data_IF_122518155455
#
_entry.id   IF_122518155455
#
_cell.length_a   1.000
_cell.length_b   1.000
_cell.length_c   1.000
_cell.angle_alpha   90.00
_cell.angle_beta   90.00
_cell.angle_gamma   90.00
#
_symmetry.space_group_name_H-M   'P 1'
#
loop_
_entity.id
_entity.type
_entity.pdbx_description
1 polymer ?
#
# COMPACT_ATOMS: atom_id res chain seq x y z
N UNK A 1 -4.82 8.81 -14.02
CA UNK A 1 -5.60 10.09 -14.18
C UNK A 1 -7.19 10.30 -13.59
N UNK A 2 -7.33 9.23 -12.85
CA UNK A 2 -8.42 8.61 -12.05
C UNK A 2 -8.40 9.65 -10.70
N UNK A 3 -7.35 9.22 -9.82
CA UNK A 3 -7.15 9.94 -8.99
C UNK A 3 -6.91 11.29 -8.71
N UNK A 4 -6.61 12.09 -9.50
CA UNK A 4 -6.60 13.43 -9.39
C UNK A 4 -8.12 14.68 -9.71
N UNK A 5 -8.81 13.52 -10.39
CA UNK A 5 -10.21 13.99 -10.30
C UNK A 5 -10.91 13.90 -8.74
N UNK A 6 -11.16 12.81 -8.36
CA UNK A 6 -11.26 12.46 -6.73
C UNK A 6 -10.58 13.17 -5.95
N UNK A 7 -9.42 13.53 -5.87
CA UNK A 7 -8.79 14.41 -5.02
C UNK A 7 -9.04 16.08 -4.80
N UNK A 8 -9.53 16.21 -5.91
CA UNK A 8 -10.18 17.96 -6.21
C UNK A 8 -11.27 17.90 -5.33
N UNK A 9 -12.22 17.31 -5.77
CA UNK A 9 -13.49 17.04 -5.12
C UNK A 9 -13.52 16.85 -3.29
N UNK A 10 -12.33 16.08 -3.02
CA UNK A 10 -12.03 15.82 -1.77
C UNK A 10 -11.46 17.14 -0.92
N UNK A 11 -10.43 17.47 -1.81
CA UNK A 11 -10.03 19.04 -1.05
C UNK A 11 -10.97 20.07 -0.44
N UNK A 12 -12.17 20.25 -1.57
CA UNK A 12 -12.62 21.38 -2.10
C UNK A 12 -13.68 21.19 -0.50
N UNK A 13 -14.49 20.23 -0.23
CA UNK A 13 -16.07 19.73 0.68
C UNK A 13 -14.73 19.13 2.02
N UNK A 14 -13.95 18.94 2.25
CA UNK A 14 -13.21 18.00 3.40
C UNK A 14 -13.22 18.57 4.83
N UNK A 15 -14.63 18.38 6.10
CA UNK A 15 -14.88 18.59 6.70
C UNK A 15 -14.57 17.72 8.05
N UNK A 16 -13.40 16.91 7.95
CA UNK A 16 -12.98 16.42 8.71
C UNK A 16 -11.36 17.31 10.04
N UNK A 17 -10.94 15.78 10.80
CA UNK A 17 -10.07 16.75 11.91
C UNK A 17 -9.30 17.10 11.41
N UNK A 18 -8.50 16.78 10.47
CA UNK A 18 -7.25 16.30 9.55
C UNK A 18 -6.99 18.08 9.31
N UNK A 19 -5.60 18.93 9.43
CA UNK A 19 -5.48 20.26 8.89
C UNK A 19 -5.74 19.95 6.80
N UNK A 20 -6.24 21.35 6.21
CA UNK A 20 -6.09 20.91 4.54
C UNK A 20 -4.61 20.89 4.55
N UNK A 21 -3.66 21.81 4.71
CA UNK A 21 -2.35 20.85 4.22
C UNK A 21 -1.76 19.67 5.02
N UNK A 22 -2.03 18.94 5.91
CA UNK A 22 -1.48 17.71 6.06
C UNK A 22 -2.84 16.49 4.95
N UNK A 23 -3.68 16.90 4.58
CA UNK A 23 -4.15 16.38 3.59
C UNK A 23 -3.81 16.45 2.41
N UNK A 24 -3.50 17.82 1.90
CA UNK A 24 -2.59 18.41 0.43
C UNK A 24 -1.12 17.43 0.30
N UNK A 25 -0.61 17.10 1.61
CA UNK A 25 0.40 16.28 1.85
C UNK A 25 0.47 14.91 1.23
N UNK A 26 -0.38 14.86 2.15
CA UNK A 26 -0.56 12.91 2.11
C UNK A 26 -1.21 12.37 0.87
N UNK A 27 -2.26 13.08 -0.31
CA UNK A 27 -2.11 13.20 -1.75
C UNK A 27 -1.52 13.33 -2.61
N UNK A 28 -0.20 14.24 -2.18
CA UNK A 28 0.37 14.63 -3.14
C UNK A 28 1.59 13.86 -2.89
N UNK A 29 1.85 12.83 -2.11
CA UNK A 29 2.60 11.52 -1.98
C UNK A 29 2.18 10.31 -2.66
N UNK A 30 0.46 10.27 -2.49
CA UNK A 30 -0.02 9.53 -3.55
C UNK A 30 0.08 9.34 -5.29
N UNK A 31 -0.26 10.70 -5.50
CA UNK A 31 -0.32 11.09 -6.60
C UNK A 31 0.97 11.27 -7.62
N UNK A 32 2.11 11.56 -6.57
CA UNK A 32 3.50 11.74 -6.97
C UNK A 32 4.20 10.13 -7.33
N UNK A 33 3.42 9.24 -6.55
CA UNK A 33 4.04 7.90 -6.73
C UNK A 33 3.47 7.59 -8.50
N UNK A 34 2.44 7.89 -8.50
CA UNK A 34 2.21 7.26 -9.85
C UNK A 34 2.94 8.11 -10.74
N UNK A 35 3.45 9.43 -10.81
CA UNK A 35 4.18 10.01 -11.80
C UNK A 35 6.02 9.10 -11.82
N UNK A 36 6.30 8.14 -10.83
CA UNK A 36 7.58 7.24 -10.79
C UNK A 36 6.84 6.10 -10.93
N UNK A 37 6.01 5.30 -10.33
CA UNK A 37 5.22 4.21 -10.69
C UNK A 37 5.26 3.97 -11.94
N UNK A 38 5.53 2.09 -12.09
CA UNK A 38 5.06 1.84 -13.71
C UNK A 38 4.25 1.09 -13.18
N UNK A 39 3.41 0.79 -13.79
CA UNK A 39 1.90 -0.09 -13.76
C UNK A 39 2.05 -1.45 -15.30
N UNK A 40 3.17 -1.83 -15.51
CA UNK A 40 3.31 -2.88 -16.25
C UNK A 40 2.81 -2.90 -17.85
N UNK A 41 2.96 -1.57 -18.25
CA UNK A 41 1.51 -1.14 -19.10
C UNK A 41 0.33 -1.27 -19.43
N UNK A 42 0.01 -1.17 -17.96
CA UNK A 42 -1.73 -1.17 -18.07
C UNK A 42 -1.92 -2.67 -17.13
N UNK A 43 -1.11 -3.33 -17.35
CA UNK A 43 -0.84 -5.27 -17.24
C UNK A 43 -0.91 -5.21 -15.32
N UNK A 44 -0.70 -4.03 -14.66
CA UNK A 44 -0.27 -4.56 -13.13
C UNK A 44 -1.70 -4.63 -12.29
N UNK A 45 -2.45 -5.16 -11.46
CA UNK A 45 -4.01 -5.17 -11.60
C UNK A 45 -4.08 -3.46 -10.56
N UNK A 46 -5.27 -2.71 -10.69
CA UNK A 46 -5.43 -1.57 -10.16
C UNK A 46 -5.07 -1.43 -8.30
N UNK A 47 -5.76 -2.73 -7.86
CA UNK A 47 -5.18 -2.82 -6.51
C UNK A 47 -3.86 -2.30 -5.48
N UNK A 48 -2.88 -2.87 -6.70
CA UNK A 48 -1.37 -2.94 -6.51
C UNK A 48 -0.93 -1.51 -6.69
N UNK A 49 -1.55 -1.42 -7.63
CA UNK A 49 -1.04 0.60 -8.07
C UNK A 49 -1.22 0.99 -7.35
N UNK A 50 -2.49 1.20 -6.55
CA UNK A 50 -3.28 2.12 -5.80
C UNK A 50 -2.46 1.92 -4.45
N UNK A 51 -2.69 0.72 -4.06
CA UNK A 51 -1.98 0.16 -2.59
C UNK A 51 0.06 0.84 -2.68
N UNK A 52 0.61 0.64 -3.91
CA UNK A 52 2.19 1.37 -3.94
C UNK A 52 1.82 2.67 -3.36
N UNK A 53 0.82 3.42 -4.10
CA UNK A 53 0.97 4.75 -3.82
C UNK A 53 0.15 5.19 -2.43
N UNK A 54 -0.42 4.22 -1.23
CA UNK A 54 -1.15 4.12 -0.66
C UNK A 54 0.56 3.92 0.63
N UNK A 55 1.49 3.24 0.33
CA UNK A 55 2.29 2.33 0.68
C UNK A 55 2.97 4.13 1.06
N UNK A 56 3.59 4.49 -0.39
CA UNK A 56 4.80 6.10 0.30
C UNK A 56 4.08 6.71 0.94
N UNK A 57 2.55 6.54 1.05
CA UNK A 57 1.87 7.87 2.12
C UNK A 57 2.12 7.14 3.39
N UNK A 58 2.03 6.04 3.57
CA UNK A 58 2.50 5.25 5.12
C UNK A 58 3.69 5.45 5.33
N UNK A 59 4.60 4.93 4.37
CA UNK A 59 6.10 5.39 4.75
C UNK A 59 6.74 6.90 4.77
N UNK A 60 6.27 7.69 4.31
CA UNK A 60 6.18 9.13 4.91
C UNK A 60 5.10 9.21 6.34
N UNK A 61 4.75 9.04 6.80
CA UNK A 61 3.80 8.94 8.28
C UNK A 61 2.71 9.85 7.95
N UNK A 62 2.27 10.30 6.65
CA UNK A 62 1.06 10.88 6.39
C UNK A 62 -0.55 10.06 5.95
N UNK A 63 -0.47 8.72 6.43
CA UNK A 63 -1.89 7.84 6.96
C UNK A 63 -2.84 8.74 7.19
N UNK A 64 -3.92 8.88 6.68
CA UNK A 64 -5.46 9.50 7.46
C UNK A 64 -5.63 8.01 8.45
N UNK A 65 -6.71 8.93 9.51
CA UNK A 65 -7.00 8.46 10.49
C UNK A 65 -8.40 7.30 9.88
N UNK A 66 -8.20 6.12 10.28
CA UNK A 66 -9.04 5.13 9.74
C UNK A 66 -8.17 4.29 8.45
N UNK A 67 -7.09 4.50 8.32
CA UNK A 67 -6.07 3.76 7.25
C UNK A 67 -6.11 2.09 8.46
N UNK A 68 -6.09 1.27 7.12
CA UNK A 68 -6.07 -0.06 7.99
C UNK A 68 -5.31 -0.59 8.68
N UNK A 69 -5.32 -1.18 9.93
CA UNK A 69 -4.54 -1.73 11.02
C UNK A 69 -3.26 -2.84 9.86
N UNK A 70 -2.28 -3.27 10.66
CA UNK A 70 -1.79 -4.15 10.32
C UNK A 70 -2.32 -5.50 10.52
N UNK A 71 -2.50 -6.30 9.80
CA UNK A 71 -3.11 -7.71 9.84
C UNK A 71 -4.62 -7.42 9.55
N UNK A 72 -4.99 -6.57 8.90
CA UNK A 72 -6.44 -6.63 8.61
C UNK A 72 -6.80 -6.81 7.62
N UNK A 73 -8.12 -7.00 6.76
CA UNK A 73 -8.22 -7.72 5.58
C UNK A 73 -8.32 -8.59 5.23
N UNK A 74 -8.69 -9.46 4.00
CA UNK A 74 -9.09 -10.98 4.18
C UNK A 74 -8.21 -11.27 2.57
N UNK A 75 -7.78 -10.71 1.84
CA UNK A 75 -7.19 -10.70 0.78
C UNK A 75 -6.16 -9.25 0.50
N UNK A 76 -4.48 -9.44 0.02
CA UNK A 76 -3.62 -8.86 -0.36
C UNK A 76 -4.04 -7.87 -0.79
N UNK A 77 -4.52 -8.07 -2.25
CA UNK A 77 -5.00 -6.65 -3.24
C UNK A 77 -6.83 -6.39 -3.24
N UNK A 78 -7.30 -6.98 -2.03
CA UNK A 78 -8.35 -6.18 -1.47
C UNK A 78 -8.56 -4.84 -1.34
N UNK A 79 -7.96 -4.12 -1.61
CA UNK A 79 -8.49 -2.43 -1.38
C UNK A 79 -6.82 -1.35 -1.10
N UNK A 80 -6.85 -0.52 -1.11
CA UNK A 80 -5.34 0.44 -1.70
C UNK A 80 -4.85 0.37 -0.25
N UNK A 81 -5.21 0.24 1.10
CA UNK A 81 -4.68 0.58 2.13
C UNK A 81 -4.64 -0.85 2.90
N UNK A 82 -5.28 -1.86 2.45
CA UNK A 82 -4.99 -3.02 3.01
C UNK A 82 -3.54 -3.67 2.05
N UNK A 83 -3.72 -3.17 1.19
CA UNK A 83 -2.25 -3.23 0.38
C UNK A 83 -1.11 -2.92 0.68
N UNK A 84 -1.24 -1.76 0.74
CA UNK A 84 -0.25 -0.82 1.51
C UNK A 84 0.54 -1.59 2.56
N UNK A 85 -0.29 -2.13 3.45
CA UNK A 85 0.08 -2.30 4.82
C UNK A 85 0.89 -3.95 4.48
N UNK A 86 0.35 -4.46 3.38
CA UNK A 86 0.61 -5.91 2.99
C UNK A 86 2.06 -5.55 2.59
N UNK A 87 2.45 -4.65 1.82
CA UNK A 87 4.00 -4.32 0.69
C UNK A 87 4.58 -3.71 2.10
N UNK A 88 4.24 -3.02 3.06
CA UNK A 88 5.11 -2.38 4.52
C UNK A 88 5.78 -3.78 5.07
N UNK A 89 5.18 -4.81 5.46
CA UNK A 89 5.10 -6.30 5.80
C UNK A 89 6.34 -6.85 4.47
N UNK A 90 6.07 -6.68 3.36
CA UNK A 90 6.97 -7.08 2.53
C UNK A 90 8.60 -6.34 2.18
N UNK A 91 8.47 -4.84 2.56
CA UNK A 91 9.32 -4.27 2.92
C UNK A 91 10.23 -4.81 4.07
N UNK A 92 9.65 -5.29 5.14
CA UNK A 92 10.43 -5.63 6.27
C UNK A 92 11.29 -7.31 5.91
N UNK A 93 10.59 -7.44 5.25
CA UNK A 93 11.21 -9.22 4.85
C UNK A 93 12.66 -9.10 3.68
N UNK A 94 12.21 -7.62 2.46
CA UNK A 94 13.23 -7.95 1.74
C UNK A 94 13.40 -6.58 1.80
N UNK A 95 14.67 -5.75 2.32
CA UNK A 95 14.73 -4.29 1.99
C UNK A 95 14.67 -3.70 0.17
N UNK A 96 14.10 -2.63 0.66
CA UNK A 96 13.11 -1.69 -0.75
C UNK A 96 12.74 -2.69 -1.53
N UNK A 97 11.62 -3.51 -0.62
CA UNK A 97 10.90 -4.73 -1.82
C UNK A 97 9.96 -3.75 -2.83
N UNK A 98 9.57 -2.58 -2.51
CA UNK A 98 8.19 -1.51 -2.94
C UNK A 98 9.35 -1.22 -4.08
N UNK A 99 10.46 -0.49 -3.70
CA UNK A 99 11.06 -0.47 -5.15
C UNK A 99 11.76 -1.19 -6.45
N UNK A 100 11.77 -2.38 -5.86
CA UNK A 100 12.24 -3.22 -6.62
C UNK A 100 11.47 -3.72 -7.20
N UNK A 101 9.97 -4.21 -6.85
CA UNK A 101 8.94 -4.46 -7.44
C UNK A 101 8.50 -3.57 -8.77
N UNK A 102 8.79 -2.48 -8.56
CA UNK A 102 8.38 -1.08 -9.21
C UNK A 102 9.12 -1.12 -10.50
N UNK A 103 10.56 -1.73 -10.50
CA UNK A 103 11.57 -1.25 -11.66
C UNK A 103 11.10 -3.15 -12.29
N UNK A 104 10.76 -4.09 -11.63
CA UNK A 104 10.03 -5.24 -12.33
C UNK A 104 8.61 -4.71 -13.15
N UNK A 105 8.17 -4.03 -12.82
CA UNK A 105 6.95 -3.44 -13.54
C UNK A 105 7.49 -2.75 -14.41
N UNK A 106 7.85 -2.24 -15.03
CA UNK A 106 8.35 -1.68 -16.05
C UNK A 106 7.65 -1.70 -17.30
N UNK A 107 7.56 -2.91 -18.03
CA UNK A 107 7.10 -3.44 -19.22
C UNK A 107 5.71 -4.59 -19.04
N UNK A 108 5.77 -5.28 -17.95
CA UNK A 108 4.84 -6.05 -17.50
C UNK A 108 4.25 -6.41 -16.24
N UNK A 109 3.50 -6.93 -15.84
CA UNK A 109 3.20 -7.59 -14.61
C UNK A 109 3.00 -9.25 -14.30
N UNK A 110 3.51 -9.45 -13.17
CA UNK A 110 3.30 -11.06 -12.75
C UNK A 110 3.11 -11.25 -11.57
N UNK A 111 2.44 -11.87 -10.93
CA UNK A 111 2.23 -12.06 -9.17
C UNK A 111 3.47 -12.81 -9.05
N UNK A 112 4.44 -13.66 -9.38
CA UNK A 112 5.20 -14.11 -9.17
C UNK A 112 6.44 -13.63 -8.87
N UNK A 113 6.60 -12.11 -9.17
CA UNK A 113 7.60 -11.15 -8.80
C UNK A 113 7.45 -10.72 -7.70
N UNK A 114 6.33 -11.12 -6.23
CA UNK A 114 6.39 -12.12 -4.95
C UNK A 114 7.69 -12.80 -4.85
N UNK A 115 7.28 -13.86 -5.20
CA UNK A 115 8.21 -14.82 -5.46
C UNK A 115 9.86 -15.01 -5.65
N UNK A 116 9.90 -14.14 -6.90
CA UNK A 116 11.41 -13.98 -7.01
C UNK A 116 12.02 -12.91 -6.35
N UNK A 117 11.30 -11.74 -5.67
CA UNK A 117 11.98 -11.01 -4.73
C UNK A 117 11.87 -11.36 -3.66
N UNK A 118 11.15 -12.40 -2.42
CA UNK A 118 11.04 -12.95 -1.13
C UNK A 118 11.17 -14.29 -0.75
N UNK A 119 11.42 -15.39 -2.61
CA UNK A 119 11.46 -16.65 -2.09
C UNK A 119 10.01 -17.57 -1.43
N UNK A 120 8.73 -16.54 -1.54
CA UNK A 120 7.61 -17.04 -1.52
C UNK A 120 6.56 -16.42 -2.40
N UNK A 121 5.57 -16.97 -2.80
CA UNK A 121 4.31 -16.75 -3.31
C UNK A 121 3.44 -16.22 -2.87
N UNK A 122 3.01 -15.35 -3.26
CA UNK A 122 2.31 -14.00 -2.49
C UNK A 122 0.95 -14.67 -1.47
N UNK A 123 0.46 -15.54 -1.70
CA UNK A 123 -0.51 -16.35 -1.10
C UNK A 123 0.21 -17.02 0.76
N UNK A 124 1.26 -17.51 0.25
CA UNK A 124 2.34 -18.02 1.44
C UNK A 124 2.65 -16.89 2.36
N UNK A 125 2.90 -15.03 1.67
CA UNK A 125 3.44 -13.96 2.25
C UNK A 125 2.22 -13.51 2.95
N UNK A 126 0.85 -13.73 2.48
CA UNK A 126 -0.48 -13.16 2.90
C UNK A 126 -0.38 -14.00 3.90
N UNK A 127 -0.26 -15.55 4.19
CA UNK A 127 -0.35 -16.33 5.36
C UNK A 127 0.53 -15.76 6.52
N UNK A 128 1.39 -15.71 6.04
CA UNK A 128 2.61 -15.13 7.58
C UNK A 128 2.27 -14.13 7.81
N UNK A 129 2.11 -13.31 6.86
CA UNK A 129 1.74 -11.40 7.69
C UNK A 129 0.18 -11.88 8.32
N UNK A 130 -1.00 -12.24 8.37
CA UNK A 130 -1.68 -12.25 8.89
C UNK A 130 -1.50 -12.97 10.33
N UNK A 131 -0.53 -14.06 10.58
CA UNK A 131 -0.40 -14.63 11.58
C UNK A 131 0.37 -13.86 12.14
N UNK A 132 1.48 -13.01 11.47
CA UNK A 132 2.56 -12.35 12.54
C UNK A 132 1.41 -11.35 13.53
N UNK A 133 0.34 -10.57 12.57
CA UNK A 133 -0.29 -9.41 13.64
C UNK A 133 -1.41 -10.21 14.10
N UNK A 134 -1.88 -11.60 14.12
CA UNK A 134 -2.82 -11.99 14.98
C UNK A 134 -2.12 -12.36 16.00
N UNK A 135 -0.32 -12.82 16.31
CA UNK A 135 -0.07 -12.89 18.03
C UNK A 135 0.24 -11.98 18.72
N UNK A 136 0.45 -10.51 17.93
CA UNK A 136 0.44 -9.25 18.82
C UNK A 136 -0.96 -8.58 18.95
N UNK A 137 -2.30 -9.01 18.25
CA UNK A 137 -3.21 -8.73 18.57
C UNK A 137 -3.88 -9.56 20.48
N UNK A 138 -3.20 -10.79 20.18
CA UNK A 138 -3.01 -11.59 21.56
C UNK A 138 -2.60 -11.17 22.92
N UNK A 139 -1.49 -10.36 22.40
CA UNK A 139 -0.14 -9.71 23.72
C UNK A 139 -0.99 -8.90 24.28
N UNK A 140 -1.70 -7.57 23.30
CA UNK A 140 -2.51 -6.17 23.79
C UNK A 140 -3.49 -6.58 24.79
N UNK A 141 -4.21 -7.89 24.26
CA UNK A 141 -5.52 -7.98 25.04
C UNK A 141 -5.04 -8.59 26.52
N UNK A 142 -3.28 -9.10 26.74
CA UNK A 142 -2.96 -9.78 28.39
C UNK A 142 -2.75 -8.47 29.16
N UNK A 143 -2.25 -7.29 28.39
CA UNK A 143 -1.59 -6.44 29.24
C UNK A 143 -2.45 -5.19 30.01
#
# INVERSE_FOLDING_TARGET
MIGLILARFFLRDYPGPLSLKWIFTSLMHHEMTHVFQWNGEGKTPAPLVEGIADYTVLKANYNPPGFNMPGSGDRWDQGYDYTARFLEYCDELVPDFVAKLNNMMRKTYDVSFFHNLTGKPVEELWKDYKAKYANKASEVIKS
#
